data_IF_431688847072
#
_entry.id   IF_431688847072
#
_cell.length_a   1.000
_cell.length_b   1.000
_cell.length_c   1.000
_cell.angle_alpha   90.00
_cell.angle_beta   90.00
_cell.angle_gamma   90.00
#
_symmetry.space_group_name_H-M   'P 1'
#
loop_
_entity.id
_entity.type
_entity.pdbx_description
1 polymer ?
#
# COMPACT_ATOMS: atom_id res chain seq x y z
N UNK A 1 22.71 28.94 29.03
CA UNK A 1 23.79 28.96 28.13
C UNK A 1 24.94 27.64 28.15
N UNK A 2 24.45 26.41 27.63
CA UNK A 2 25.47 25.46 27.72
C UNK A 2 26.15 24.84 26.05
N UNK A 3 27.37 24.78 26.53
CA UNK A 3 27.81 24.45 25.01
C UNK A 3 27.94 23.15 24.90
N UNK A 4 27.56 22.29 23.89
CA UNK A 4 27.44 21.06 23.46
C UNK A 4 28.67 21.19 22.48
N UNK A 5 30.01 20.53 22.81
CA UNK A 5 31.08 20.18 22.41
C UNK A 5 30.94 18.93 21.27
N UNK A 6 31.00 18.82 20.25
CA UNK A 6 31.26 17.74 19.01
C UNK A 6 32.14 17.32 19.21
N UNK A 7 32.37 15.91 19.17
CA UNK A 7 33.51 14.97 19.14
C UNK A 7 33.83 14.56 17.80
N UNK A 8 34.61 14.52 16.59
CA UNK A 8 34.73 14.71 15.78
C UNK A 8 35.58 13.20 15.92
N UNK A 9 35.16 11.86 15.34
CA UNK A 9 35.55 10.70 14.51
C UNK A 9 35.90 10.77 13.67
N UNK A 10 37.12 10.64 12.70
CA UNK A 10 38.00 10.19 11.57
C UNK A 10 38.76 8.88 11.65
N UNK A 11 38.72 8.24 10.73
CA UNK A 11 39.42 7.04 10.31
C UNK A 11 39.04 5.91 9.42
N UNK A 12 39.00 6.19 8.53
CA UNK A 12 39.43 5.66 7.53
C UNK A 12 39.89 4.05 7.81
N UNK A 13 39.71 3.34 6.91
CA UNK A 13 40.47 2.81 5.28
C UNK A 13 40.01 1.16 4.60
N UNK A 14 39.90 1.36 3.18
CA UNK A 14 40.36 0.29 2.75
C UNK A 14 39.49 -1.07 2.60
N UNK A 15 39.05 -1.48 1.19
CA UNK A 15 40.10 -1.95 -0.04
C UNK A 15 39.35 -2.15 -1.11
N UNK A 16 39.90 -2.09 -2.09
CA UNK A 16 39.51 -2.17 -3.83
C UNK A 16 39.17 -4.00 -3.71
N UNK A 17 38.44 -3.94 -4.77
CA UNK A 17 38.91 -5.19 -5.70
C UNK A 17 38.07 -5.10 -7.36
N UNK A 18 38.96 -4.76 -8.15
CA UNK A 18 38.72 -4.88 -9.38
C UNK A 18 38.82 -6.01 -10.33
N UNK A 19 37.55 -6.52 -11.03
CA UNK A 19 38.02 -7.47 -12.60
C UNK A 19 36.84 -7.65 -13.17
N UNK A 20 36.80 -6.97 -14.02
CA UNK A 20 36.80 -7.54 -15.69
C UNK A 20 36.15 -9.19 -15.82
N UNK A 21 35.30 -9.05 -17.40
CA UNK A 21 35.56 -9.56 -18.25
C UNK A 21 34.22 -9.70 -19.13
N UNK A 22 34.09 -9.20 -20.47
CA UNK A 22 33.61 -9.45 -21.55
C UNK A 22 33.35 -11.12 -21.79
N UNK A 23 32.04 -11.49 -22.16
CA UNK A 23 31.42 -12.69 -23.31
C UNK A 23 30.16 -11.84 -24.23
N UNK A 24 30.54 -12.04 -25.28
CA UNK A 24 29.65 -11.73 -26.28
C UNK A 24 29.53 -13.16 -26.39
N UNK A 25 28.02 -13.37 -26.77
CA UNK A 25 27.71 -14.58 -27.50
C UNK A 25 26.66 -14.77 -28.24
N UNK A 26 26.87 -14.26 -29.37
CA UNK A 26 26.22 -14.44 -30.68
C UNK A 26 25.46 -15.70 -31.05
N UNK A 27 24.54 -15.59 -30.58
CA UNK A 27 23.94 -17.58 -30.96
C UNK A 27 22.32 -16.84 -31.88
N UNK A 28 22.43 -17.01 -33.03
CA UNK A 28 21.23 -17.09 -33.70
C UNK A 28 20.26 -18.04 -33.86
N UNK A 29 19.45 -18.54 -33.10
CA UNK A 29 18.16 -19.72 -33.14
C UNK A 29 16.83 -18.34 -33.32
N UNK A 30 16.47 -18.95 -35.06
CA UNK A 30 15.38 -18.28 -35.85
C UNK A 30 14.32 -19.61 -35.10
N UNK A 31 13.62 -19.18 -34.27
CA UNK A 31 12.43 -20.27 -34.25
C UNK A 31 11.01 -19.30 -34.22
N UNK A 32 10.45 -19.05 -35.24
CA UNK A 32 8.90 -18.28 -35.29
C UNK A 32 7.77 -19.73 -34.59
N UNK A 33 8.08 -19.75 -33.00
CA UNK A 33 7.07 -20.08 -32.41
C UNK A 33 5.99 -19.15 -32.77
N UNK A 34 5.06 -18.81 -33.04
CA UNK A 34 4.23 -17.83 -32.61
C UNK A 34 3.20 -18.57 -32.07
N UNK A 35 3.52 -18.04 -30.57
CA UNK A 35 3.11 -18.08 -29.50
C UNK A 35 1.89 -17.72 -29.47
N UNK A 36 0.47 -18.00 -29.10
CA UNK A 36 -0.83 -17.78 -28.51
C UNK A 36 -0.38 -16.92 -27.29
N UNK A 37 -0.23 -15.48 -28.16
CA UNK A 37 -0.31 -14.68 -26.37
C UNK A 37 -1.59 -14.86 -25.95
N UNK A 38 -1.48 -15.96 -24.74
CA UNK A 38 -3.01 -15.77 -24.01
C UNK A 38 -3.12 -14.16 -24.07
N UNK A 39 -4.19 -14.29 -24.42
CA UNK A 39 -4.35 -12.64 -23.77
C UNK A 39 -5.05 -12.81 -21.91
N UNK A 40 -3.81 -11.81 -21.35
CA UNK A 40 -3.90 -11.79 -20.03
C UNK A 40 -5.41 -11.18 -19.96
N UNK A 41 -5.76 -12.17 -18.94
CA UNK A 41 -7.22 -11.81 -18.37
C UNK A 41 -7.71 -10.48 -17.81
N UNK A 42 -8.28 -9.47 -18.25
CA UNK A 42 -8.52 -8.69 -17.53
C UNK A 42 -9.14 -8.72 -16.31
N UNK A 43 -8.73 -7.90 -15.07
CA UNK A 43 -9.39 -7.98 -13.89
C UNK A 43 -10.24 -7.93 -13.91
N UNK A 44 -11.36 -8.45 -12.63
CA UNK A 44 -12.81 -8.30 -12.87
C UNK A 44 -12.84 -7.53 -11.56
N UNK A 45 -13.99 -6.17 -12.08
CA UNK A 45 -14.24 -5.56 -10.86
C UNK A 45 -14.95 -6.13 -9.93
N UNK A 46 -15.51 -6.96 -10.18
CA UNK A 46 -16.48 -7.69 -8.66
C UNK A 46 -15.69 -8.50 -7.35
N UNK A 47 -14.59 -8.77 -7.73
CA UNK A 47 -13.35 -9.61 -6.95
C UNK A 47 -13.14 -8.97 -5.77
N UNK A 48 -13.12 -7.18 -5.97
CA UNK A 48 -13.10 -6.76 -5.05
C UNK A 48 -14.44 -6.91 -3.99
N UNK A 49 -15.20 -7.11 -4.46
CA UNK A 49 -16.78 -7.24 -2.90
C UNK A 49 -15.87 -7.71 -1.86
N UNK A 50 -16.63 -7.14 -0.90
CA UNK A 50 -16.35 -7.32 0.72
C UNK A 50 -15.84 -6.04 1.23
N UNK A 51 -14.83 -6.90 2.89
CA UNK A 51 -14.03 -6.07 3.29
C UNK A 51 -12.76 -6.52 3.32
N UNK A 52 -11.74 -5.58 3.39
CA UNK A 52 -10.24 -5.65 3.35
C UNK A 52 -9.47 -4.82 4.45
N UNK A 53 -8.91 -5.76 5.17
CA UNK A 53 -8.31 -5.03 6.58
C UNK A 53 -6.52 -4.72 5.99
N UNK A 54 -6.13 -3.92 6.88
CA UNK A 54 -5.08 -3.38 6.51
C UNK A 54 -3.94 -4.49 7.38
N UNK A 55 -3.19 -4.21 6.20
CA UNK A 55 -1.49 -4.97 6.46
C UNK A 55 -0.64 -4.43 6.44
N UNK A 56 -0.27 -3.38 7.17
CA UNK A 56 0.65 -2.60 8.11
C UNK A 56 2.20 -3.08 7.60
N UNK A 57 2.23 -4.65 7.88
CA UNK A 57 3.19 -5.05 7.75
C UNK A 57 3.68 -5.16 6.15
N UNK A 58 3.09 -5.44 5.42
CA UNK A 58 3.17 -5.50 3.94
C UNK A 58 3.10 -4.13 3.14
N UNK A 59 2.55 -2.94 3.72
CA UNK A 59 2.97 -2.06 3.34
C UNK A 59 3.99 -0.96 3.32
N UNK A 60 4.21 -0.13 1.92
CA UNK A 60 5.49 0.90 2.28
C UNK A 60 5.43 1.70 3.33
N UNK A 61 4.15 1.99 4.18
CA UNK A 61 4.63 2.62 5.67
C UNK A 61 5.48 1.90 6.91
N UNK A 62 5.07 1.11 6.34
CA UNK A 62 5.63 -0.12 7.74
C UNK A 62 7.17 0.16 7.94
N UNK A 63 8.16 0.47 7.50
CA UNK A 63 9.57 0.88 7.63
C UNK A 63 9.52 2.92 8.10
N UNK A 64 9.03 3.59 7.86
CA UNK A 64 9.20 4.45 8.32
C UNK A 64 8.60 5.02 9.46
N UNK A 65 7.40 3.92 9.90
CA UNK A 65 6.93 3.91 11.45
C UNK A 65 7.94 3.63 12.05
N UNK A 66 8.33 2.22 11.56
CA UNK A 66 9.48 1.12 12.48
C UNK A 66 10.75 2.58 12.50
N UNK A 67 11.33 3.15 11.71
CA UNK A 67 12.17 3.98 11.92
C UNK A 67 11.98 5.01 13.29
N UNK A 68 10.75 5.53 13.25
CA UNK A 68 10.06 6.46 14.25
C UNK A 68 9.93 6.09 15.32
N UNK A 69 9.64 4.37 15.69
CA UNK A 69 9.63 4.39 16.67
C UNK A 69 11.30 3.84 17.42
N UNK A 70 12.09 3.13 16.92
CA UNK A 70 13.45 3.22 16.79
C UNK A 70 13.67 4.66 17.59
N UNK A 71 13.68 5.87 16.79
CA UNK A 71 14.29 6.67 16.84
C UNK A 71 13.55 8.00 18.57
N UNK A 72 12.47 7.50 19.01
CA UNK A 72 11.33 7.41 20.36
C UNK A 72 12.34 6.72 21.36
N UNK A 73 12.31 5.11 21.11
CA UNK A 73 13.24 4.43 21.89
C UNK A 73 14.72 4.91 22.72
N UNK A 74 15.44 5.46 21.42
CA UNK A 74 16.84 6.11 22.27
C UNK A 74 17.79 4.86 22.12
N UNK A 75 17.39 4.09 21.21
CA UNK A 75 18.59 2.74 21.42
C UNK A 75 18.02 1.84 21.86
N UNK A 76 16.82 1.33 22.71
CA UNK A 76 16.23 0.44 23.47
C UNK A 76 15.13 0.10 22.95
N UNK A 77 15.58 -1.33 22.26
CA UNK A 77 15.11 -2.44 21.45
C UNK A 77 13.11 -3.00 22.09
N UNK A 78 13.18 -2.94 23.20
CA UNK A 78 11.70 -3.77 23.96
C UNK A 78 11.23 -2.45 24.03
N UNK A 79 11.44 -1.00 24.38
CA UNK A 79 10.43 0.31 23.84
C UNK A 79 10.26 0.60 21.91
N UNK A 80 11.31 0.17 21.39
CA UNK A 80 10.55 0.23 19.58
C UNK A 80 9.94 -0.40 19.56
N UNK A 81 9.54 -2.05 20.06
CA UNK A 81 9.06 -3.32 19.90
C UNK A 81 7.53 -2.90 20.20
N UNK A 82 8.00 -2.02 21.44
CA UNK A 82 6.82 -2.14 21.94
C UNK A 82 5.76 -0.90 21.26
N UNK A 83 6.36 0.48 20.47
CA UNK A 83 5.55 1.52 19.77
C UNK A 83 5.33 0.56 18.53
N UNK A 84 6.21 0.12 17.88
CA UNK A 84 5.57 -0.94 16.89
C UNK A 84 4.38 -1.70 17.07
N UNK A 85 4.26 -2.17 17.69
CA UNK A 85 3.06 -3.12 18.36
C UNK A 85 1.97 -2.55 18.70
N UNK A 86 2.12 -1.30 19.44
CA UNK A 86 1.00 -0.70 19.77
C UNK A 86 0.03 -0.19 18.10
N UNK A 87 0.59 0.48 17.87
CA UNK A 87 0.58 1.22 16.42
C UNK A 87 0.32 0.15 15.35
N UNK A 88 0.68 -0.83 14.96
CA UNK A 88 0.51 -2.27 14.31
C UNK A 88 -0.93 -2.85 14.75
N UNK A 89 -1.38 -3.04 16.17
CA UNK A 89 -2.83 -3.16 16.73
C UNK A 89 -3.52 -2.01 16.47
N UNK A 90 -3.53 -1.05 16.15
CA UNK A 90 -4.15 0.54 15.65
C UNK A 90 -4.68 0.04 14.40
N UNK A 91 -3.17 0.07 13.72
CA UNK A 91 -3.66 -0.46 11.85
C UNK A 91 -4.61 -1.02 11.54
N UNK A 92 -4.17 -2.31 12.28
CA UNK A 92 -5.24 -3.60 12.00
C UNK A 92 -7.00 -3.48 12.36
N UNK A 93 -7.43 -2.42 13.05
CA UNK A 93 -8.36 -1.92 12.93
C UNK A 93 -9.49 -0.88 11.62
N UNK A 94 -7.95 -0.47 11.31
CA UNK A 94 -8.40 0.27 9.48
C UNK A 94 -8.95 -0.66 8.80
N UNK A 95 -9.86 -1.01 7.89
CA UNK A 95 -10.40 -1.70 6.90
C UNK A 95 -11.04 -0.80 6.04
N UNK A 96 -11.08 -1.15 4.96
CA UNK A 96 -11.75 -0.71 3.24
C UNK A 96 -13.00 -1.73 3.20
N UNK A 97 -13.97 -1.27 2.40
CA UNK A 97 -14.87 -2.09 1.76
C UNK A 97 -15.46 -1.37 0.60
N UNK A 98 -15.26 -2.69 -0.34
CA UNK A 98 -16.44 -2.43 -1.50
C UNK A 98 -17.58 -3.21 -1.98
N UNK A 99 -18.51 -2.52 -1.91
CA UNK A 99 -20.27 -2.82 -2.07
C UNK A 99 -20.83 -2.14 -3.34
N UNK A 100 -22.08 -2.38 -2.79
CA UNK A 100 -22.78 -1.41 -3.74
C UNK A 100 -23.88 -0.47 -2.14
N UNK A 101 -24.45 0.54 -2.61
CA UNK A 101 -25.60 0.93 -1.76
C UNK A 101 -26.92 0.68 -2.49
N UNK A 102 -28.25 1.20 -1.86
CA UNK A 102 -28.87 0.56 -2.16
C UNK A 102 -29.87 0.82 -3.68
N UNK A 103 -28.95 1.61 -3.96
CA UNK A 103 -29.26 2.06 -5.44
C UNK A 103 -28.28 1.05 -6.78
N UNK A 104 -27.73 -0.02 -6.08
CA UNK A 104 -26.80 -0.65 -6.54
C UNK A 104 -25.84 0.02 -7.08
N UNK A 105 -25.54 1.01 -6.76
CA UNK A 105 -23.99 1.69 -7.45
C UNK A 105 -22.93 1.32 -6.44
N UNK A 106 -21.63 0.87 -7.01
CA UNK A 106 -20.34 0.67 -6.13
C UNK A 106 -20.15 1.85 -5.54
N UNK A 107 -19.59 1.20 -4.37
CA UNK A 107 -19.15 2.33 -3.09
C UNK A 107 -17.97 1.98 -2.55
N UNK A 108 -16.45 2.62 -2.38
CA UNK A 108 -15.55 2.25 -1.39
C UNK A 108 -15.90 2.98 -0.36
N UNK A 109 -15.56 2.32 0.68
CA UNK A 109 -15.62 3.25 2.30
C UNK A 109 -14.30 2.97 2.58
N UNK A 110 -13.90 3.38 3.28
CA UNK A 110 -12.45 3.44 4.75
C UNK A 110 -13.18 3.72 5.91
N UNK A 111 -13.13 2.78 6.66
CA UNK A 111 -13.58 2.65 8.14
C UNK A 111 -12.76 2.19 9.12
N UNK A 112 -12.91 2.28 10.59
CA UNK A 112 -12.15 1.92 11.47
C UNK A 112 -13.21 1.19 12.26
N UNK A 113 -12.43 0.32 13.33
CA UNK A 113 -13.65 -0.56 14.34
C UNK A 113 -13.03 -0.10 15.77
N UNK A 114 -13.55 0.34 16.52
CA UNK A 114 -13.61 0.39 17.79
C UNK A 114 -14.08 -0.37 18.95
N UNK A 115 -14.01 -1.40 19.28
CA UNK A 115 -14.88 -2.45 19.31
C UNK A 115 -16.04 -2.96 18.61
N UNK A 116 -16.82 -2.73 18.75
CA UNK A 116 -17.85 -3.62 18.12
C UNK A 116 -18.45 -2.38 17.34
N UNK A 117 -18.02 -1.08 17.03
CA UNK A 117 -18.70 0.28 16.56
C UNK A 117 -18.10 0.07 15.34
N UNK A 118 -18.67 0.56 14.30
CA UNK A 118 -17.47 1.15 12.99
C UNK A 118 -18.24 2.56 13.00
N UNK A 119 -16.76 3.00 12.78
CA UNK A 119 -16.45 4.26 12.46
C UNK A 119 -16.17 4.91 11.04
N UNK A 120 -16.78 5.38 9.95
CA UNK A 120 -16.74 5.88 8.76
C UNK A 120 -16.00 7.01 8.65
N UNK A 121 -14.76 6.36 8.12
CA UNK A 121 -13.81 8.08 7.87
C UNK A 121 -14.28 8.52 6.08
N UNK A 122 -14.06 7.68 5.30
CA UNK A 122 -14.80 7.79 3.89
C UNK A 122 -15.51 7.04 3.82
N UNK A 123 -16.75 7.18 2.99
CA UNK A 123 -17.70 6.71 1.92
C UNK A 123 -17.73 7.69 0.69
N UNK A 124 -17.66 6.86 -0.34
CA UNK A 124 -17.91 7.78 -1.66
C UNK A 124 -18.51 6.49 -2.65
N UNK A 125 -19.41 7.19 -3.57
CA UNK A 125 -19.87 6.43 -4.55
C UNK A 125 -18.44 6.13 -6.01
N UNK A 126 -18.47 4.81 -6.47
CA UNK A 126 -17.14 4.88 -7.59
C UNK A 126 -17.87 4.24 -8.64
N UNK A 127 -17.13 4.55 -9.62
CA UNK A 127 -16.89 3.66 -10.99
C UNK A 127 -15.83 3.02 -10.91
N UNK A 128 -16.51 1.22 -10.89
CA UNK A 128 -15.13 0.10 -10.87
C UNK A 128 -14.84 -0.13 -12.47
N UNK A 129 -13.71 -0.12 -13.11
CA UNK A 129 -13.29 -0.94 -14.14
C UNK A 129 -12.54 -1.64 -14.48
N UNK A 130 -12.09 -2.34 -15.32
CA UNK A 130 -10.81 -3.10 -15.16
C UNK A 130 -9.69 -1.89 -15.91
N UNK A 131 -8.27 -2.26 -15.26
CA UNK A 131 -6.98 -1.14 -15.63
C UNK A 131 -5.79 -1.87 -16.41
N UNK A 132 -6.07 -3.13 -16.94
CA UNK A 132 -5.63 -3.68 -17.46
C UNK A 132 -5.25 -5.29 -16.47
N UNK A 133 -4.01 -6.00 -17.28
CA UNK A 133 -3.99 -7.63 -16.07
C UNK A 133 -4.17 -7.38 -14.64
N UNK A 134 -4.71 -7.78 -13.54
CA UNK A 134 -4.47 -7.52 -12.09
C UNK A 134 -4.93 -6.62 -11.96
N UNK A 135 -5.53 -5.59 -12.46
CA UNK A 135 -5.29 -4.12 -12.11
C UNK A 135 -7.06 -3.67 -12.38
N UNK A 136 -7.62 -2.76 -11.02
CA UNK A 136 -8.68 -2.15 -11.29
C UNK A 136 -8.58 -0.84 -10.82
N UNK A 137 -9.34 0.28 -11.37
CA UNK A 137 -9.46 1.79 -11.18
C UNK A 137 -11.25 1.77 -10.60
N UNK A 138 -11.11 2.34 -9.83
CA UNK A 138 -11.95 2.89 -9.12
C UNK A 138 -12.37 4.54 -9.17
N UNK A 139 -12.42 5.00 -9.93
CA UNK A 139 -13.36 6.57 -10.11
C UNK A 139 -13.91 7.12 -9.44
N UNK A 140 -13.67 8.14 -8.41
CA UNK A 140 -14.68 8.92 -7.84
C UNK A 140 -15.79 9.11 -8.56
N UNK A 141 -17.33 8.75 -8.28
CA UNK A 141 -18.56 9.13 -8.96
C UNK A 141 -19.70 10.06 -8.40
N UNK A 142 -18.93 10.32 -7.15
CA UNK A 142 -20.27 11.32 -6.27
C UNK A 142 -19.07 12.27 -5.12
N UNK A 143 -19.96 12.81 -4.29
CA UNK A 143 -20.06 13.32 -3.30
C UNK A 143 -19.23 12.41 -1.76
N UNK A 144 -18.15 12.32 -1.37
CA UNK A 144 -17.81 11.92 -0.27
C UNK A 144 -18.38 12.05 1.31
N UNK A 145 -18.80 11.29 2.10
CA UNK A 145 -19.50 11.34 3.33
C UNK A 145 -18.17 10.79 4.46
N UNK A 146 -18.93 11.21 6.22
CA UNK A 146 -17.91 10.39 6.63
C UNK A 146 -16.95 11.63 7.53
N UNK A 147 -16.33 11.19 8.39
CA UNK A 147 -14.94 11.97 9.09
C UNK A 147 -14.28 12.71 8.20
N UNK A 148 -13.18 12.37 8.02
CA UNK A 148 -12.26 12.75 6.89
C UNK A 148 -12.45 12.52 5.18
N UNK A 149 -14.16 12.89 5.09
CA UNK A 149 -14.80 13.40 3.54
C UNK A 149 -13.76 14.66 3.20
N UNK A 150 -13.37 15.51 3.87
CA UNK A 150 -13.26 16.75 3.21
C UNK A 150 -11.19 16.41 3.19
N UNK A 151 -10.83 15.97 3.52
CA UNK A 151 -9.60 15.58 3.14
C UNK A 151 -9.43 14.59 2.09
N UNK A 152 -10.47 14.01 1.86
CA UNK A 152 -10.46 13.10 -0.02
C UNK A 152 -10.81 14.37 -0.51
N UNK A 153 -11.31 15.02 -0.57
CA UNK A 153 -11.67 16.44 -1.46
C UNK A 153 -10.62 17.16 -1.41
N UNK A 154 -9.80 18.16 -0.69
CA UNK A 154 -8.62 18.40 -0.20
C UNK A 154 -7.00 17.77 -1.16
N UNK A 155 -7.57 16.61 -1.06
CA UNK A 155 -6.09 15.58 -2.12
C UNK A 155 -6.24 15.43 -3.11
N UNK A 156 -7.47 15.97 -3.14
CA UNK A 156 -8.00 15.69 -4.97
C UNK A 156 -7.66 14.45 -5.74
N UNK A 157 -8.45 13.31 -5.27
CA UNK A 157 -7.98 12.20 -5.44
C UNK A 157 -9.31 11.72 -6.59
N UNK A 158 -9.39 11.90 -7.52
CA UNK A 158 -10.32 11.63 -8.50
C UNK A 158 -10.11 9.92 -9.37
N UNK A 159 -9.05 9.53 -8.75
CA UNK A 159 -8.99 7.90 -9.30
C UNK A 159 -8.24 7.24 -8.11
N UNK A 160 -8.43 5.87 -7.82
CA UNK A 160 -7.74 5.43 -7.17
C UNK A 160 -7.23 4.15 -8.43
N UNK A 161 -6.13 3.59 -8.14
CA UNK A 161 -5.61 2.34 -9.08
C UNK A 161 -5.04 1.30 -7.72
N UNK A 162 -6.18 -0.08 -8.26
CA UNK A 162 -6.00 -0.84 -7.37
C UNK A 162 -5.59 -2.14 -7.83
N UNK A 163 -4.42 -2.67 -7.02
CA UNK A 163 -4.05 -3.82 -7.63
C UNK A 163 -4.15 -5.27 -7.44
N UNK A 164 -4.98 -6.37 -7.69
CA UNK A 164 -5.39 -7.62 -7.44
C UNK A 164 -3.89 -7.83 -7.18
N UNK A 165 -3.22 -8.43 -6.02
CA UNK A 165 -1.92 -9.15 -5.76
C UNK A 165 -1.95 -10.63 -5.91
N UNK A 166 -3.08 -10.91 -5.47
CA UNK A 166 -3.85 -12.30 -5.22
C UNK A 166 -5.75 -12.24 -5.13
N UNK A 167 -6.16 -13.37 -4.92
CA UNK A 167 -7.19 -13.75 -4.64
C UNK A 167 -7.75 -12.82 -3.16
N UNK A 168 -7.15 -12.53 -1.97
CA UNK A 168 -6.98 -12.36 -1.01
C UNK A 168 -6.42 -11.53 -0.37
N UNK A 169 -5.16 -10.75 -1.15
CA UNK A 169 -4.40 -9.28 -1.36
C UNK A 169 -4.79 -8.51 -2.07
N UNK A 170 -5.09 -7.11 -2.07
CA UNK A 170 -4.98 -5.93 -3.20
C UNK A 170 -3.58 -4.99 -2.52
N UNK A 171 -3.64 -4.14 -3.57
CA UNK A 171 -2.24 -2.97 -2.78
C UNK A 171 -3.27 -1.96 -3.53
N UNK A 172 -3.17 -0.51 -3.21
CA UNK A 172 -3.80 0.71 -3.25
C UNK A 172 -2.16 1.84 -3.42
N UNK A 173 -2.17 2.17 -4.39
CA UNK A 173 -1.07 3.59 -4.55
C UNK A 173 -1.33 4.64 -3.98
N UNK A 174 -0.71 5.07 -2.68
CA UNK A 174 -1.07 6.72 -2.23
C UNK A 174 0.10 7.61 -2.86
N UNK A 175 -0.12 8.63 -2.84
CA UNK A 175 1.06 9.46 -3.29
C UNK A 175 1.42 9.83 -2.46
N UNK A 176 1.52 9.76 -1.14
CA UNK A 176 2.45 10.33 -0.25
C UNK A 176 3.15 9.22 1.02
N UNK A 177 2.05 7.94 0.75
CA UNK A 177 2.10 7.10 1.57
C UNK A 177 2.70 5.95 1.12
N UNK A 178 2.78 5.83 -0.15
CA UNK A 178 3.61 4.26 -1.26
C UNK A 178 2.65 3.34 -1.09
N UNK A 179 2.34 2.53 -1.08
CA UNK A 179 1.97 1.19 -1.31
C UNK A 179 1.44 1.09 -0.26
N UNK A 180 -0.13 0.61 0.21
CA UNK A 180 -0.73 0.20 1.11
C UNK A 180 -1.22 -1.24 0.74
N UNK A 181 -1.14 -2.23 1.52
CA UNK A 181 -1.74 -3.61 1.40
C UNK A 181 -2.72 -4.07 2.53
N UNK A 182 -3.78 -4.30 1.75
CA UNK A 182 -5.02 -5.19 2.28
C UNK A 182 -5.37 -6.65 2.34
N UNK A 183 -5.67 -7.18 3.11
CA UNK A 183 -6.09 -8.47 2.92
C UNK A 183 -7.66 -8.83 3.08
N UNK A 184 -7.98 -9.48 2.81
CA UNK A 184 -9.45 -10.23 2.64
C UNK A 184 -10.24 -10.48 3.68
N UNK A 185 -10.75 -9.84 4.69
CA UNK A 185 -11.32 -10.03 6.23
C UNK A 185 -12.03 -11.68 5.64
N UNK A 186 -11.66 -12.88 6.45
CA UNK A 186 -12.33 -14.10 6.22
C UNK A 186 -13.75 -14.49 6.17
#
# INVERSE_FOLDING_TARGET
MKTLTFAAFSLASIASLAACLTACASASSTDPSVGSVAAAAQADPASLDGTWVFAIDASDVAEPVRARCATKAAGDAAKADACWREIATQAAREKIRFGKDGAGRAVWTSFGMEGDKEEIFVEVPVELGADGPGHVLAKIAGKATGGMAAQLEKANITVMRIELVDARTIAMNDPKKGRLVYTKER
#
